data_IF_555484499238
#
_entry.id   IF_555484499238
#
_cell.length_a   1.000
_cell.length_b   1.000
_cell.length_c   1.000
_cell.angle_alpha   90.00
_cell.angle_beta   90.00
_cell.angle_gamma   90.00
#
_symmetry.space_group_name_H-M   'P 1'
#
loop_
_entity.id
_entity.type
_entity.pdbx_description
1 polymer ?
#
# COMPACT_ATOMS: atom_id res chain seq x y z
N UNK A 1 -62.64 -28.53 36.23
CA UNK A 1 -62.01 -27.75 36.20
C UNK A 1 -60.58 -27.33 36.86
N UNK A 2 -59.61 -27.71 35.74
CA UNK A 2 -58.20 -27.40 35.82
C UNK A 2 -57.87 -25.92 35.57
N UNK A 3 -56.93 -25.17 36.18
CA UNK A 3 -56.60 -23.78 36.15
C UNK A 3 -55.41 -23.81 35.00
N UNK A 4 -55.03 -23.28 34.05
CA UNK A 4 -54.34 -22.86 33.28
C UNK A 4 -52.99 -21.63 33.65
N UNK A 5 -52.12 -21.69 33.93
CA UNK A 5 -50.66 -20.97 34.19
C UNK A 5 -50.65 -20.19 33.56
N UNK A 6 -50.92 -18.49 33.79
CA UNK A 6 -50.07 -17.44 33.08
C UNK A 6 -48.67 -17.59 32.46
N UNK A 7 -48.39 -17.39 31.42
CA UNK A 7 -47.43 -17.04 30.84
C UNK A 7 -46.78 -15.78 31.38
N UNK A 8 -45.59 -15.43 31.92
CA UNK A 8 -44.94 -14.33 32.40
C UNK A 8 -43.98 -13.71 30.79
N UNK A 9 -44.39 -12.85 30.57
CA UNK A 9 -43.81 -11.85 29.26
C UNK A 9 -41.72 -11.61 29.71
N UNK A 10 -40.99 -12.27 28.99
CA UNK A 10 -39.64 -12.14 28.73
C UNK A 10 -39.04 -10.87 28.06
N UNK A 11 -38.74 -9.88 29.12
CA UNK A 11 -38.35 -9.08 28.14
C UNK A 11 -36.80 -8.96 27.72
N UNK A 12 -37.17 -8.44 26.44
CA UNK A 12 -35.93 -8.42 25.51
C UNK A 12 -35.11 -7.47 25.93
N UNK A 13 -34.02 -7.77 26.05
CA UNK A 13 -32.93 -6.51 26.27
C UNK A 13 -32.07 -6.63 25.15
N UNK A 14 -32.69 -4.94 25.13
CA UNK A 14 -32.02 -4.27 23.91
C UNK A 14 -30.61 -3.94 23.92
N UNK A 15 -29.45 -5.21 22.92
CA UNK A 15 -28.10 -5.18 22.53
C UNK A 15 -27.66 -3.98 22.45
N UNK A 16 -26.98 -3.24 23.37
CA UNK A 16 -26.39 -1.97 23.27
C UNK A 16 -25.41 -2.21 22.04
N UNK A 17 -25.33 -1.88 20.55
CA UNK A 17 -24.54 -2.39 19.69
C UNK A 17 -23.10 -1.27 20.17
N UNK A 18 -22.01 -1.45 20.07
CA UNK A 18 -20.58 -1.19 20.41
C UNK A 18 -20.65 0.16 19.96
N UNK A 19 -20.61 0.76 20.48
CA UNK A 19 -20.37 2.11 19.69
C UNK A 19 -18.77 2.40 19.21
N UNK A 20 -19.00 2.10 17.64
CA UNK A 20 -17.22 1.88 16.49
C UNK A 20 -17.00 3.71 17.12
N UNK A 21 -16.06 3.87 18.28
CA UNK A 21 -15.23 4.67 18.81
C UNK A 21 -14.45 4.66 17.16
N UNK A 22 -14.70 6.27 16.86
CA UNK A 22 -14.14 6.77 15.60
C UNK A 22 -12.73 7.33 16.36
N UNK A 23 -11.98 6.61 16.02
CA UNK A 23 -10.43 6.80 16.49
C UNK A 23 -10.03 8.01 15.97
N UNK A 24 -10.35 9.06 15.52
CA UNK A 24 -9.25 10.61 15.12
C UNK A 24 -8.04 9.96 14.59
N UNK A 25 -7.73 9.44 13.47
CA UNK A 25 -6.65 9.03 12.90
C UNK A 25 -5.79 10.47 13.11
N UNK A 26 -4.65 10.67 13.56
CA UNK A 26 -3.57 11.88 13.56
C UNK A 26 -2.75 11.59 12.29
N UNK A 27 -2.66 12.58 12.08
CA UNK A 27 -1.86 13.19 10.73
C UNK A 27 -0.29 12.55 11.26
N UNK A 28 0.49 12.29 10.66
CA UNK A 28 1.79 12.07 11.06
C UNK A 28 2.83 11.93 10.07
N UNK A 29 3.63 12.80 10.01
CA UNK A 29 5.27 12.54 9.36
C UNK A 29 5.79 11.21 9.48
N UNK A 30 5.84 10.33 8.42
CA UNK A 30 6.05 8.74 8.49
C UNK A 30 7.67 8.45 7.23
N UNK A 31 8.11 7.76 7.48
CA UNK A 31 8.68 7.23 5.94
C UNK A 31 8.12 6.03 5.55
N UNK A 32 8.01 5.60 4.56
CA UNK A 32 7.32 5.41 3.45
C UNK A 32 8.49 4.19 2.35
N UNK A 33 8.40 2.87 2.66
CA UNK A 33 9.55 2.36 1.91
C UNK A 33 8.82 1.44 0.83
N UNK A 34 9.55 2.04 -0.21
CA UNK A 34 8.87 1.77 -1.80
C UNK A 34 10.06 0.92 -2.46
N UNK A 35 9.57 -0.70 -3.22
CA UNK A 35 10.30 -0.97 -4.61
C UNK A 35 9.87 -0.45 -5.49
N UNK A 36 10.29 -0.26 -6.55
CA UNK A 36 10.53 0.65 -7.78
C UNK A 36 10.75 -0.30 -8.87
N UNK A 37 9.65 -0.78 -9.54
CA UNK A 37 9.71 -1.24 -10.75
C UNK A 37 10.83 -0.92 -12.09
N UNK A 38 11.75 -2.17 -12.06
CA UNK A 38 12.64 -1.84 -12.99
C UNK A 38 11.72 -1.76 -14.76
N UNK A 39 12.37 -1.09 -15.57
CA UNK A 39 11.57 -0.94 -16.84
C UNK A 39 12.05 -2.35 -17.72
N UNK A 40 10.79 -3.17 -18.45
CA UNK A 40 9.88 -1.76 -19.35
C UNK A 40 8.62 -1.62 -18.62
N UNK A 41 8.44 -2.59 -17.19
CA UNK A 41 7.59 -2.42 -16.05
C UNK A 41 7.39 -1.06 -15.90
N UNK A 42 8.08 -0.41 -15.20
CA UNK A 42 7.85 1.22 -14.52
C UNK A 42 7.55 1.45 -15.82
N UNK A 43 8.36 1.69 -16.74
CA UNK A 43 7.27 2.92 -17.90
C UNK A 43 6.00 2.39 -18.39
N UNK A 44 5.27 1.17 -18.29
CA UNK A 44 4.11 0.80 -18.55
C UNK A 44 3.02 1.28 -17.38
N UNK A 45 3.43 0.93 -16.31
CA UNK A 45 2.82 1.40 -15.12
C UNK A 45 2.80 3.00 -14.77
N UNK A 46 3.59 3.66 -15.53
CA UNK A 46 3.89 5.19 -14.67
C UNK A 46 2.95 5.57 -16.35
N UNK A 47 2.90 5.22 -18.05
CA UNK A 47 1.95 5.57 -18.54
C UNK A 47 0.44 5.52 -17.79
N UNK A 48 0.40 4.46 -17.49
CA UNK A 48 -1.04 3.77 -17.11
C UNK A 48 -1.68 5.03 -15.85
N UNK A 49 -1.00 5.12 -15.24
CA UNK A 49 -1.13 5.87 -13.71
C UNK A 49 -1.05 7.51 -14.69
N UNK A 50 -0.21 8.18 -15.71
CA UNK A 50 -0.53 9.06 -16.10
C UNK A 50 -1.66 10.15 -17.24
N UNK A 51 -2.15 8.11 -17.58
CA UNK A 51 -3.69 8.39 -18.37
C UNK A 51 -4.86 8.96 -17.52
N UNK A 52 -4.58 7.52 -16.52
CA UNK A 52 -5.83 7.82 -15.06
C UNK A 52 -5.46 9.36 -15.09
N UNK A 53 -4.48 9.45 -14.05
CA UNK A 53 -4.44 11.07 -13.68
C UNK A 53 -4.92 12.41 -14.47
N UNK A 54 -4.76 12.24 -15.75
CA UNK A 54 -5.07 13.10 -16.37
C UNK A 54 -6.16 13.35 -16.87
N UNK A 55 -7.39 11.76 -17.07
CA UNK A 55 -8.60 11.47 -17.26
C UNK A 55 -10.00 11.96 -15.89
N UNK A 56 -9.26 11.81 -14.89
CA UNK A 56 -9.56 12.07 -13.70
C UNK A 56 -9.23 13.44 -12.87
N UNK A 57 -8.90 13.67 -12.87
CA UNK A 57 -7.81 14.95 -12.66
C UNK A 57 -6.94 14.52 -11.23
N UNK A 58 -6.79 13.36 -10.96
CA UNK A 58 -6.08 12.91 -10.37
C UNK A 58 -4.34 13.11 -9.90
N UNK A 59 -3.82 12.81 -9.01
CA UNK A 59 -2.23 13.56 -8.93
C UNK A 59 -1.10 12.14 -9.57
N UNK A 60 0.06 12.69 -10.14
CA UNK A 60 0.64 11.98 -10.76
C UNK A 60 1.70 11.32 -9.84
N UNK A 61 2.06 10.26 -9.64
CA UNK A 61 3.18 9.73 -8.50
C UNK A 61 4.08 8.30 -9.34
N UNK A 62 5.16 8.14 -8.68
CA UNK A 62 6.09 7.33 -9.04
C UNK A 62 5.32 5.94 -8.87
N UNK A 63 5.26 4.52 -9.88
CA UNK A 63 4.84 2.90 -9.56
C UNK A 63 5.87 2.76 -8.26
N UNK A 64 4.95 2.38 -7.33
CA UNK A 64 5.95 1.73 -6.30
C UNK A 64 4.88 0.48 -5.98
N UNK A 65 5.84 -0.34 -5.02
CA UNK A 65 5.02 -0.82 -3.59
C UNK A 65 5.58 -1.14 -2.80
N UNK A 66 4.42 -0.19 -1.87
CA UNK A 66 5.16 0.23 -0.40
C UNK A 66 5.43 -1.01 0.27
N UNK A 67 6.95 -1.53 1.04
CA UNK A 67 6.82 -2.50 1.44
C UNK A 67 6.82 -2.76 2.97
N UNK A 68 7.28 -1.33 3.60
CA UNK A 68 6.86 -0.81 4.86
C UNK A 68 6.81 0.29 5.11
N UNK A 69 6.00 0.95 6.62
CA UNK A 69 5.83 2.53 6.50
C UNK A 69 6.27 2.51 8.20
N UNK A 70 6.59 3.30 8.60
CA UNK A 70 7.42 3.17 10.00
C UNK A 70 7.37 5.16 10.25
N UNK A 71 8.61 5.25 11.60
CA UNK A 71 8.70 6.50 12.20
C UNK A 71 9.03 7.36 10.88
N UNK A 72 9.26 8.92 11.32
CA UNK A 72 9.85 9.50 10.68
C UNK A 72 11.57 9.72 10.73
N UNK A 73 12.45 8.78 10.47
CA UNK A 73 13.75 8.33 11.16
C UNK A 73 14.71 8.23 9.50
N UNK A 74 15.05 9.66 9.20
CA UNK A 74 15.45 9.95 7.81
C UNK A 74 16.77 9.24 7.80
N UNK A 75 17.93 9.09 8.91
CA UNK A 75 18.89 8.30 9.38
C UNK A 75 19.12 7.23 8.83
N UNK A 76 18.31 6.71 9.92
CA UNK A 76 18.13 5.31 9.85
C UNK A 76 17.50 4.50 8.72
N UNK A 77 16.84 4.93 7.85
CA UNK A 77 16.11 4.57 6.65
C UNK A 77 17.59 4.67 5.67
N UNK A 78 18.74 5.78 5.57
CA UNK A 78 19.88 5.60 4.76
C UNK A 78 20.58 4.21 5.36
N UNK A 79 20.53 3.90 6.32
CA UNK A 79 21.71 3.01 7.17
C UNK A 79 20.77 2.06 6.41
N UNK A 80 19.38 1.75 6.83
CA UNK A 80 18.94 0.51 6.12
C UNK A 80 19.03 0.06 4.90
N UNK A 81 19.11 0.80 4.30
CA UNK A 81 19.20 0.99 3.16
C UNK A 81 20.37 0.11 2.58
N UNK A 82 21.68 0.98 3.15
CA UNK A 82 22.74 0.13 2.71
C UNK A 82 22.92 -1.71 3.12
N UNK A 83 22.18 -1.90 4.31
CA UNK A 83 22.16 -3.69 4.89
C UNK A 83 21.11 -3.96 3.85
N UNK A 84 19.96 -3.77 3.19
CA UNK A 84 18.74 -4.07 2.07
C UNK A 84 19.76 -4.07 1.18
N UNK A 85 20.30 -3.07 0.57
CA UNK A 85 21.13 -3.16 -0.95
C UNK A 85 21.96 -4.37 -0.58
N UNK A 86 22.80 -4.98 -0.04
CA UNK A 86 23.87 -5.90 0.32
C UNK A 86 23.05 -7.28 0.37
N UNK A 87 21.87 -7.25 0.81
CA UNK A 87 21.28 -8.80 1.20
C UNK A 87 20.36 -8.99 0.27
N UNK A 88 19.49 -7.83 -0.62
CA UNK A 88 19.04 -8.00 -1.05
C UNK A 88 19.13 -8.06 -2.40
N UNK A 89 19.01 -9.29 -3.65
CA UNK A 89 18.54 -9.62 -5.11
C UNK A 89 17.88 -8.67 -5.44
N UNK A 90 17.74 -8.67 -7.09
CA UNK A 90 16.52 -8.06 -7.52
C UNK A 90 15.77 -8.78 -7.33
N UNK A 91 14.08 -7.98 -6.58
CA UNK A 91 13.02 -8.77 -6.20
C UNK A 91 11.99 -9.37 -7.26
N UNK A 92 11.95 -10.45 -7.79
CA UNK A 92 10.47 -10.47 -8.51
C UNK A 92 9.04 -10.93 -7.85
N UNK A 93 7.75 -10.13 -8.44
CA UNK A 93 6.82 -10.28 -8.28
C UNK A 93 5.84 -10.38 -8.77
N UNK A 94 4.72 -11.58 -8.24
CA UNK A 94 3.64 -12.11 -9.28
C UNK A 94 2.59 -11.75 -9.76
N UNK A 95 2.19 -10.67 -10.31
CA UNK A 95 0.89 -10.11 -10.73
C UNK A 95 -0.30 -11.45 -10.10
N UNK A 96 -1.25 -10.72 -9.38
CA UNK A 96 -2.24 -12.05 -9.39
C UNK A 96 -3.73 -11.18 -9.58
N UNK A 97 -3.70 -10.12 -10.30
CA UNK A 97 -5.17 -9.42 -10.73
C UNK A 97 -4.94 -8.18 -10.31
N UNK A 98 -6.06 -7.01 -10.82
CA UNK A 98 -6.14 -5.48 -10.17
C UNK A 98 -7.44 -5.55 -9.61
N UNK A 99 -7.46 -4.96 -8.48
CA UNK A 99 -7.55 -4.69 -7.22
C UNK A 99 -8.66 -3.43 -6.84
N UNK A 100 -9.95 -3.06 -6.17
CA UNK A 100 -10.27 -1.38 -6.35
C UNK A 100 -10.66 -0.98 -4.70
N UNK A 101 -10.49 -0.71 -4.37
CA UNK A 101 -11.26 0.04 -2.78
C UNK A 101 -11.12 1.57 -2.91
N UNK A 102 -12.43 1.89 -1.62
CA UNK A 102 -12.79 3.07 -1.60
C UNK A 102 -11.89 3.88 -0.93
N UNK A 103 -10.54 3.37 -0.20
CA UNK A 103 -9.30 4.11 -0.10
C UNK A 103 -8.56 5.48 -1.23
N UNK A 104 -8.13 6.27 -0.66
CA UNK A 104 -7.59 7.49 -1.74
C UNK A 104 -6.72 6.83 -2.09
N UNK A 105 -5.73 6.48 -1.58
CA UNK A 105 -4.50 5.95 -2.31
C UNK A 105 -4.35 4.34 -2.64
N UNK A 106 -5.36 4.20 -2.85
CA UNK A 106 -5.78 2.33 -3.29
C UNK A 106 -7.00 2.14 -3.80
N UNK A 107 -7.53 2.99 -4.72
CA UNK A 107 -8.98 3.48 -5.51
C UNK A 107 -8.43 2.57 -6.65
N UNK A 108 -7.48 2.18 -7.49
CA UNK A 108 -6.99 1.18 -8.33
C UNK A 108 -5.89 1.23 -8.37
N UNK A 109 -5.33 -0.80 -8.17
CA UNK A 109 -4.13 -0.62 -8.00
C UNK A 109 -3.97 -2.50 -8.79
N UNK A 110 -2.84 -2.92 -8.66
CA UNK A 110 -1.96 -4.11 -9.45
C UNK A 110 -1.80 -4.72 -7.87
N UNK A 111 -2.50 -5.83 -8.02
CA UNK A 111 -2.43 -7.08 -6.68
C UNK A 111 -1.14 -7.95 -6.83
N UNK A 112 0.06 -7.89 -5.92
CA UNK A 112 0.74 -8.98 -6.20
C UNK A 112 0.77 -10.22 -5.31
N UNK A 113 1.24 -11.23 -5.62
CA UNK A 113 1.66 -12.43 -4.61
C UNK A 113 2.79 -11.91 -3.36
N UNK A 114 2.42 -12.37 -2.25
CA UNK A 114 3.42 -12.31 -1.36
C UNK A 114 4.82 -13.42 -1.84
N UNK A 115 6.06 -12.67 -1.39
CA UNK A 115 7.10 -13.58 -1.62
C UNK A 115 8.19 -13.84 -0.81
N UNK A 116 9.08 -14.77 -0.28
CA UNK A 116 10.08 -14.90 0.57
C UNK A 116 10.96 -13.49 0.52
N UNK A 117 11.42 -13.23 -0.81
CA UNK A 117 11.89 -11.58 -0.37
C UNK A 117 11.58 -11.00 0.01
N UNK A 118 10.32 -11.07 -0.53
CA UNK A 118 9.19 -9.31 -0.22
C UNK A 118 9.63 -9.85 1.39
N UNK A 119 9.02 -10.53 1.84
CA UNK A 119 9.03 -10.85 3.72
C UNK A 119 10.57 -10.51 3.92
N UNK A 120 11.52 -11.10 3.73
CA UNK A 120 12.83 -10.69 3.93
C UNK A 120 13.49 -9.23 3.70
N UNK A 121 13.53 -8.48 2.69
CA UNK A 121 13.12 -7.05 2.80
C UNK A 121 12.54 -6.02 3.68
N UNK A 122 11.22 -6.95 3.94
CA UNK A 122 10.69 -5.58 4.85
C UNK A 122 10.84 -6.08 6.91
N UNK A 123 11.70 -7.16 6.79
CA UNK A 123 11.89 -7.76 8.48
C UNK A 123 13.13 -7.15 8.15
N UNK A 124 14.03 -7.03 7.25
CA UNK A 124 15.17 -6.57 7.35
C UNK A 124 15.28 -4.68 7.66
N UNK A 125 14.45 -4.07 6.85
CA UNK A 125 14.18 -2.54 7.02
C UNK A 125 13.83 -2.45 8.04
N UNK A 126 12.49 -3.19 9.33
CA UNK A 126 12.07 -3.02 10.35
C UNK A 126 13.32 -3.66 11.63
N UNK A 127 13.82 -4.07 11.32
CA UNK A 127 15.28 -4.26 12.24
C UNK A 127 16.31 -3.19 11.85
N UNK A 128 16.69 -2.77 11.27
CA UNK A 128 17.87 -1.41 11.22
C UNK A 128 17.47 -0.58 11.20
N UNK A 129 15.94 -0.48 11.22
CA UNK A 129 15.28 0.53 11.61
C UNK A 129 14.43 1.31 13.25
N UNK A 130 14.48 -0.19 13.65
CA UNK A 130 14.26 -0.34 14.83
C UNK A 130 12.88 0.46 15.51
N UNK A 131 11.81 0.05 14.23
CA UNK A 131 10.28 -0.20 13.78
C UNK A 131 9.84 -0.79 14.55
N UNK A 132 8.92 -0.05 15.55
CA UNK A 132 7.70 -1.44 16.31
C UNK A 132 6.05 -1.08 15.79
N UNK A 133 6.32 -0.87 14.49
CA UNK A 133 4.80 -0.32 13.82
C UNK A 133 4.38 -1.60 13.42
N UNK A 134 2.58 -1.68 13.48
CA UNK A 134 2.47 -2.97 13.14
C UNK A 134 1.63 -2.92 11.37
N UNK A 135 2.62 -2.56 10.69
CA UNK A 135 2.82 -2.52 9.25
C UNK A 135 2.20 -3.71 8.68
N UNK A 136 0.90 -3.97 8.11
CA UNK A 136 0.75 -4.95 7.58
C UNK A 136 1.29 -5.23 5.70
N UNK A 137 1.96 -5.78 5.64
CA UNK A 137 2.62 -6.26 4.32
C UNK A 137 1.71 -6.77 3.24
N UNK A 138 0.55 -5.89 2.65
CA UNK A 138 -0.20 -6.22 1.72
C UNK A 138 0.41 -6.06 0.00
N UNK A 139 1.58 -6.57 -0.31
CA UNK A 139 2.03 -6.03 -2.11
C UNK A 139 0.95 -5.67 -3.06
N UNK A 140 0.98 -4.36 -3.02
CA UNK A 140 0.35 -3.59 -4.66
C UNK A 140 0.94 -2.53 -4.85
N UNK A 141 0.63 -2.37 -6.08
CA UNK A 141 1.19 -0.85 -6.90
C UNK A 141 -0.05 -0.63 -7.34
N UNK A 142 -0.48 0.78 -6.45
CA UNK A 142 -1.41 1.43 -7.07
C UNK A 142 -1.58 2.26 -8.04
N UNK A 143 -2.42 2.15 -9.07
CA UNK A 143 -2.41 2.99 -10.45
C UNK A 143 -3.50 4.02 -10.66
N UNK A 144 -4.26 4.33 -9.51
CA UNK A 144 -5.10 6.00 -9.14
C UNK A 144 -5.35 6.24 -7.86
N UNK A 145 -5.24 7.55 -7.38
CA UNK A 145 -5.39 8.20 -6.20
C UNK A 145 -6.14 8.74 -6.42
N UNK A 146 -7.78 8.53 -6.12
CA UNK A 146 -8.84 9.59 -6.55
C UNK A 146 -10.11 9.10 -5.83
N UNK A 147 -11.33 9.18 -5.12
CA UNK A 147 -12.19 8.68 -4.56
C UNK A 147 -12.85 8.42 -5.91
N UNK A 148 -13.87 7.71 -6.25
CA UNK A 148 -14.65 7.17 -6.95
C UNK A 148 -15.71 6.53 -7.15
N UNK A 149 -17.19 6.49 -7.38
CA UNK A 149 -17.92 5.97 -7.07
C UNK A 149 -17.50 3.99 -7.78
N UNK A 150 -18.02 3.21 -6.60
CA UNK A 150 -17.42 2.01 -6.62
C UNK A 150 -18.21 1.42 -8.44
N UNK A 151 -19.24 1.54 -9.03
CA UNK A 151 -19.09 1.21 -10.54
C UNK A 151 -18.55 1.89 -11.38
N UNK A 152 -18.01 2.54 -11.41
CA UNK A 152 -16.38 3.14 -12.23
C UNK A 152 -15.25 2.86 -11.48
N UNK A 153 -15.16 2.40 -10.80
CA UNK A 153 -14.07 1.52 -10.41
C UNK A 153 -14.03 0.06 -10.48
N UNK A 154 -15.01 -0.36 -10.74
CA UNK A 154 -15.10 -1.90 -10.82
C UNK A 154 -14.70 -1.93 -12.53
N UNK A 155 -15.91 -0.83 -13.23
CA UNK A 155 -15.30 -1.07 -15.06
C UNK A 155 -13.58 -0.38 -15.27
N UNK A 156 -13.04 0.33 -14.37
CA UNK A 156 -11.77 0.62 -14.80
C UNK A 156 -10.77 -0.68 -14.06
N UNK A 157 -11.20 -1.33 -13.43
CA UNK A 157 -10.46 -2.50 -13.19
C UNK A 157 -10.87 -3.57 -14.16
N UNK A 158 -11.79 -3.23 -14.54
CA UNK A 158 -11.92 -4.79 -15.61
C UNK A 158 -11.19 -4.28 -17.14
N UNK A 159 -11.18 -2.71 -17.32
CA UNK A 159 -10.56 -2.72 -18.64
C UNK A 159 -8.78 -2.45 -18.51
N UNK A 160 -8.21 -2.78 -17.67
CA UNK A 160 -7.04 -2.85 -17.49
C UNK A 160 -6.40 -3.81 -17.51
N UNK A 161 -5.39 -4.36 -18.61
CA UNK A 161 -4.66 -5.79 -18.31
C UNK A 161 -3.36 -5.64 -18.18
N UNK A 162 -2.36 -6.01 -17.95
CA UNK A 162 -1.01 -6.32 -16.93
C UNK A 162 -0.32 -7.09 -17.75
N UNK A 163 0.61 -7.00 -18.56
CA UNK A 163 1.27 -8.09 -19.59
C UNK A 163 2.54 -8.70 -19.43
N UNK A 164 2.49 -8.79 -17.92
CA UNK A 164 3.35 -9.17 -17.10
C UNK A 164 3.23 -10.62 -16.34
N UNK A 165 4.07 -11.45 -16.64
CA UNK A 165 3.88 -12.71 -15.45
C UNK A 165 4.61 -12.54 -14.34
N UNK A 166 5.51 -11.82 -14.81
CA UNK A 166 6.53 -10.99 -13.26
C UNK A 166 7.26 -9.64 -13.77
N UNK A 167 7.41 -9.22 -12.67
CA UNK A 167 7.43 -7.89 -12.42
C UNK A 167 8.62 -7.38 -11.47
N UNK A 168 9.53 -7.29 -12.00
CA UNK A 168 11.35 -6.83 -12.01
C UNK A 168 10.64 -5.49 -11.03
N UNK A 169 11.43 -5.63 -9.53
CA UNK A 169 11.88 -4.70 -8.96
C UNK A 169 13.43 -4.19 -8.56
N UNK A 170 14.14 -2.94 -8.98
CA UNK A 170 15.35 -2.91 -8.84
C UNK A 170 16.08 -1.78 -8.01
N UNK A 171 15.12 -1.31 -7.45
CA UNK A 171 15.58 -0.11 -6.69
C UNK A 171 14.41 -0.40 -5.35
N UNK A 172 14.89 0.58 -4.45
CA UNK A 172 14.54 0.70 -3.30
C UNK A 172 14.31 2.50 -3.46
N UNK A 173 13.21 2.84 -2.60
CA UNK A 173 12.86 4.26 -2.04
C UNK A 173 12.82 4.51 -0.49
N UNK A 174 13.14 5.53 0.34
CA UNK A 174 12.57 6.03 0.89
C UNK A 174 12.11 7.40 1.06
N UNK A 175 10.39 7.00 1.77
CA UNK A 175 10.06 8.34 1.16
C UNK A 175 9.07 9.02 2.23
N UNK A 176 9.60 10.43 2.42
CA UNK A 176 8.85 11.20 3.98
C UNK A 176 7.53 11.84 3.37
N UNK A 177 6.62 11.24 4.43
CA UNK A 177 5.07 11.66 3.53
C UNK A 177 4.14 11.90 4.73
N UNK A 178 2.77 12.30 4.83
CA UNK A 178 1.90 12.22 5.42
C UNK A 178 1.22 11.03 5.69
N UNK A 179 1.00 10.50 6.73
CA UNK A 179 0.05 9.28 6.94
C UNK A 179 -1.12 9.68 8.17
N UNK A 180 -2.06 9.06 7.60
CA UNK A 180 -2.79 8.94 5.85
C UNK A 180 -2.79 10.28 5.14
N UNK A 181 -2.44 9.41 3.61
CA UNK A 181 -2.31 10.45 2.59
C UNK A 181 -3.75 10.56 2.13
N UNK A 182 -4.62 11.79 2.15
CA UNK A 182 -5.69 11.73 1.75
C UNK A 182 -6.06 12.55 0.59
N UNK A 183 -5.27 13.67 0.29
CA UNK A 183 -5.33 14.23 -1.00
C UNK A 183 -4.38 14.23 -1.86
N UNK A 184 -4.33 15.25 -2.75
CA UNK A 184 -3.59 15.77 -3.95
C UNK A 184 -2.50 16.21 -3.71
N UNK A 185 -2.43 17.09 -2.76
CA UNK A 185 -1.50 17.81 -2.22
C UNK A 185 -0.36 17.17 -1.22
N UNK A 186 -1.13 16.36 -0.20
CA UNK A 186 -0.21 15.16 0.34
C UNK A 186 0.65 14.66 -0.23
N UNK A 187 0.11 13.98 -2.01
CA UNK A 187 1.30 13.42 -2.50
C UNK A 187 2.19 14.50 -2.91
N UNK A 188 1.71 15.44 -3.18
CA UNK A 188 2.98 16.59 -4.45
C UNK A 188 4.18 17.01 -2.89
N UNK A 189 3.41 17.02 -1.71
CA UNK A 189 4.16 16.79 -0.22
C UNK A 189 5.29 15.94 -0.21
N UNK A 190 5.15 14.53 -0.97
CA UNK A 190 6.28 13.52 -0.63
C UNK A 190 7.55 13.91 -1.45
N UNK A 191 8.55 13.27 -0.34
CA UNK A 191 9.64 13.64 -0.45
C UNK A 191 10.75 12.37 -0.15
N UNK A 192 11.71 12.18 -1.85
CA UNK A 192 12.18 11.22 -1.46
C UNK A 192 13.55 11.19 -0.73
N UNK A 193 13.80 10.66 0.39
CA UNK A 193 15.03 11.17 1.86
C UNK A 193 16.17 9.26 1.39
N UNK A 194 16.15 9.01 1.04
CA UNK A 194 17.06 7.64 0.72
C UNK A 194 16.47 7.03 -1.07
N UNK A 195 17.92 6.72 -1.28
CA UNK A 195 17.32 5.76 -2.40
C UNK A 195 18.79 4.47 -2.70
N UNK A 196 18.44 3.50 -3.45
CA UNK A 196 19.18 2.35 -3.51
C UNK A 196 18.99 1.65 -4.95
N UNK A 197 19.72 0.98 -5.54
CA UNK A 197 19.70 0.09 -6.52
C UNK A 197 19.71 -1.42 -5.84
N UNK A 198 18.75 -2.13 -6.25
CA UNK A 198 19.06 -3.26 -5.73
C UNK A 198 19.82 -3.96 -7.24
N UNK A 199 20.89 -4.46 -6.56
CA UNK A 199 21.97 -5.50 -7.51
C UNK A 199 21.68 -6.92 -7.87
N UNK A 200 21.54 -7.25 -9.10
CA UNK A 200 21.78 -8.81 -8.75
C UNK A 200 23.41 -9.04 -8.65
N UNK A 201 23.65 -9.99 -8.43
CA UNK A 201 25.08 -9.96 -9.03
C UNK A 201 24.74 -10.44 -10.48
N UNK A 202 25.36 -9.93 -11.84
CA UNK A 202 24.72 -10.57 -12.99
C UNK A 202 26.40 -11.59 -12.59
N UNK A 203 26.41 -13.04 -12.47
CA UNK A 203 27.15 -13.88 -13.20
C UNK A 203 27.15 -13.98 -14.30
#
# INVERSE_FOLDING_TARGET
MREIPKVTSLNCRTGVEPERRNRLVTRQIVIAYWLIPSAPARTFFQRIINDLARRWDAPVFEPHVTIHVGADRADAAQNAFGAAARRCKLIELKPIGIGQSDEFIKTLFVQFAMSAELSKINVAIREETNDSSQYELKPHLSLLYKNLAVGTRRELAASIDVPFLEVIFDAIKAVRCVSPTKSSADVEAWRVVAAASLSGDRV
#
